data_IF_603106275363
#
_entry.id   IF_603106275363
#
_cell.length_a   1.000
_cell.length_b   1.000
_cell.length_c   1.000
_cell.angle_alpha   90.00
_cell.angle_beta   90.00
_cell.angle_gamma   90.00
#
_symmetry.space_group_name_H-M   'P 1'
#
loop_
_entity.id
_entity.type
_entity.pdbx_description
1 polymer ?
#
# COMPACT_ATOMS: atom_id res chain seq x y z
N UNK A 1 -3.53 6.92 8.63
CA UNK A 1 -2.31 5.74 7.78
C UNK A 1 -3.79 5.05 6.99
N UNK A 2 -4.05 4.59 6.11
CA UNK A 2 -4.90 3.45 5.44
C UNK A 2 -3.37 2.36 4.97
N UNK A 3 -4.28 1.32 4.91
CA UNK A 3 -3.47 -0.04 4.24
C UNK A 3 -4.04 -0.97 3.87
N UNK A 4 -4.38 -1.28 2.63
CA UNK A 4 -5.81 -2.04 2.17
C UNK A 4 -4.89 -2.53 0.75
N UNK A 5 -5.15 -3.94 0.12
CA UNK A 5 -4.98 -4.52 -0.70
C UNK A 5 -5.85 -3.87 -2.20
N UNK A 6 -6.50 -3.20 -2.15
CA UNK A 6 -7.39 -2.88 -3.29
C UNK A 6 -7.29 -1.47 -3.81
N UNK A 7 -7.81 -0.90 -5.34
CA UNK A 7 -7.70 0.17 -5.17
C UNK A 7 -8.07 1.36 -4.28
N UNK A 8 -7.17 2.23 -4.19
CA UNK A 8 -7.19 3.54 -3.33
C UNK A 8 -8.36 4.32 -3.11
N UNK A 9 -9.13 4.59 -4.33
CA UNK A 9 -10.09 5.44 -4.45
C UNK A 9 -11.05 5.57 -3.24
N UNK A 10 -11.84 6.50 -2.63
CA UNK A 10 -12.45 6.30 -1.13
C UNK A 10 -11.49 6.69 -0.22
N UNK A 11 -10.62 6.08 0.33
CA UNK A 11 -9.31 5.91 1.03
C UNK A 11 -8.69 7.54 1.05
N UNK A 12 -8.24 7.85 -0.52
CA UNK A 12 -7.48 9.14 -0.60
C UNK A 12 -8.55 10.37 -0.63
N UNK A 13 -10.10 9.90 -0.35
CA UNK A 13 -11.14 11.58 -0.30
C UNK A 13 -11.54 11.47 1.49
N UNK A 14 -11.28 10.36 1.82
CA UNK A 14 -11.51 10.22 3.49
C UNK A 14 -10.36 10.29 4.25
N UNK A 15 -8.90 10.66 3.11
CA UNK A 15 -7.79 10.85 4.66
C UNK A 15 -7.61 12.09 4.02
N UNK A 16 -7.16 13.06 4.78
CA UNK A 16 -6.41 14.17 4.57
C UNK A 16 -4.98 14.15 4.26
N UNK A 17 -4.50 15.93 3.66
CA UNK A 17 -3.47 16.05 2.93
C UNK A 17 -1.92 15.16 2.99
N UNK A 18 -1.78 14.87 4.12
CA UNK A 18 -0.15 13.86 4.73
C UNK A 18 -0.46 12.92 4.93
N UNK A 19 -1.76 12.20 4.85
CA UNK A 19 -2.56 10.79 4.91
C UNK A 19 -1.52 9.55 4.02
N UNK A 20 -0.96 8.52 4.47
CA UNK A 20 0.00 7.91 4.11
C UNK A 20 -1.28 6.72 3.28
N UNK A 21 -1.50 6.21 2.48
CA UNK A 21 -2.53 5.36 1.81
C UNK A 21 -1.78 4.46 0.73
N UNK A 22 -1.63 2.84 1.65
CA UNK A 22 -0.67 2.03 1.02
C UNK A 22 -2.26 1.32 0.09
N UNK A 23 -1.88 1.22 -1.37
CA UNK A 23 -2.96 0.15 -2.28
C UNK A 23 -2.47 0.27 -2.93
N UNK A 24 -3.17 -1.08 -4.23
CA UNK A 24 -2.65 -1.54 -5.30
C UNK A 24 -3.17 -0.80 -6.43
N UNK A 25 -2.66 -0.51 -7.64
CA UNK A 25 -2.60 0.38 -8.57
C UNK A 25 -2.85 -0.76 -10.01
N UNK A 26 -2.68 -1.59 -9.95
CA UNK A 26 -3.02 -2.57 -11.20
C UNK A 26 -3.81 -3.96 -10.94
N UNK A 27 -4.16 -4.18 -12.01
CA UNK A 27 -4.69 -5.49 -11.90
C UNK A 27 -4.55 -6.47 -10.90
N UNK A 28 -4.72 -7.46 -10.72
CA UNK A 28 -4.51 -9.06 -10.36
C UNK A 28 -3.05 -9.66 -11.06
N UNK A 29 -3.16 -10.67 -10.57
CA UNK A 29 -2.11 -11.57 -10.77
C UNK A 29 -2.49 -13.33 -10.74
N UNK A 30 -2.37 -13.90 -11.76
CA UNK A 30 -2.65 -15.52 -11.49
C UNK A 30 -0.91 -16.14 -10.99
N UNK A 31 -1.21 -16.61 -9.27
CA UNK A 31 -0.56 -16.98 -8.67
C UNK A 31 -0.55 -16.96 -7.12
N UNK A 32 0.08 -18.11 -6.51
CA UNK A 32 -0.24 -17.74 -4.78
C UNK A 32 -0.02 -16.70 -4.37
N UNK A 33 -1.29 -16.43 -3.17
CA UNK A 33 -1.03 -15.28 -2.53
C UNK A 33 0.23 -14.83 -1.90
N UNK A 34 0.96 -15.04 -1.17
CA UNK A 34 2.32 -15.35 -0.94
C UNK A 34 2.94 -14.43 -1.74
N UNK A 35 3.33 -14.77 -2.78
CA UNK A 35 3.73 -14.40 -3.85
C UNK A 35 3.03 -13.28 -4.65
N UNK A 36 1.88 -12.99 -4.87
CA UNK A 36 1.47 -11.74 -5.42
C UNK A 36 1.47 -10.78 -4.63
N UNK A 37 1.21 -10.94 -2.76
CA UNK A 37 1.20 -9.96 -2.14
C UNK A 37 2.60 -9.35 -1.94
N UNK A 38 3.93 -10.18 -2.01
CA UNK A 38 5.07 -10.46 -1.89
C UNK A 38 5.77 -8.82 -2.99
N UNK A 39 5.34 -9.15 -4.56
CA UNK A 39 5.44 -8.86 -6.05
C UNK A 39 5.03 -7.45 -5.80
N UNK A 40 3.78 -7.45 -4.78
CA UNK A 40 2.90 -6.16 -4.80
C UNK A 40 3.42 -4.99 -4.11
N UNK A 41 4.63 -5.41 -3.10
CA UNK A 41 5.02 -4.51 -2.04
C UNK A 41 4.38 -4.63 -0.79
N UNK A 42 3.51 -5.44 -0.60
CA UNK A 42 2.87 -5.58 0.34
C UNK A 42 2.90 -6.63 1.52
N UNK A 43 4.41 -6.14 1.91
CA UNK A 43 5.33 -6.76 3.39
C UNK A 43 5.40 -5.51 4.00
N UNK A 44 5.39 -6.12 5.64
CA UNK A 44 5.60 -5.10 6.72
C UNK A 44 6.86 -4.61 6.19
N UNK A 45 7.86 -5.15 6.16
CA UNK A 45 9.34 -4.38 5.54
C UNK A 45 9.22 -3.22 4.30
N UNK A 46 8.40 -3.71 3.60
CA UNK A 46 8.14 -2.64 2.24
C UNK A 46 7.46 -1.42 3.01
N UNK A 47 6.39 -1.66 3.83
CA UNK A 47 5.31 -0.76 3.52
C UNK A 47 6.16 0.22 5.15
N UNK A 48 7.29 -0.64 6.46
CA UNK A 48 7.91 -0.12 7.16
C UNK A 48 8.92 1.42 6.41
N UNK A 49 9.73 0.26 5.19
CA UNK A 49 10.04 1.56 4.53
C UNK A 49 9.87 2.69 4.29
N UNK A 50 8.48 2.60 3.75
CA UNK A 50 7.69 3.72 2.49
C UNK A 50 7.58 4.58 3.83
N UNK A 51 6.83 4.50 5.04
CA UNK A 51 6.57 5.46 6.19
C UNK A 51 7.79 6.07 6.99
N UNK A 52 8.92 5.42 6.62
CA UNK A 52 10.78 5.67 7.02
C UNK A 52 10.80 7.32 5.99
N UNK A 53 10.46 6.80 5.08
CA UNK A 53 11.07 7.71 4.02
C UNK A 53 10.18 8.77 3.80
N UNK A 54 8.95 8.96 4.20
CA UNK A 54 7.84 9.36 3.88
C UNK A 54 8.06 10.53 5.41
N UNK A 55 8.48 10.08 6.31
CA UNK A 55 8.18 11.02 8.05
C UNK A 55 8.95 11.21 8.72
N UNK A 56 9.99 10.48 8.09
CA UNK A 56 11.82 9.96 8.95
C UNK A 56 12.63 10.86 8.56
N UNK A 57 13.01 11.05 6.93
CA UNK A 57 13.65 11.89 6.45
C UNK A 57 14.26 13.25 6.96
#
# INVERSE_FOLDING_TARGET
>A
MVIEMAYPTGWEELTDGDSFVVGIRKFGASAKADKVIREYGFTAEAIVQQIKMKYFQ
#
